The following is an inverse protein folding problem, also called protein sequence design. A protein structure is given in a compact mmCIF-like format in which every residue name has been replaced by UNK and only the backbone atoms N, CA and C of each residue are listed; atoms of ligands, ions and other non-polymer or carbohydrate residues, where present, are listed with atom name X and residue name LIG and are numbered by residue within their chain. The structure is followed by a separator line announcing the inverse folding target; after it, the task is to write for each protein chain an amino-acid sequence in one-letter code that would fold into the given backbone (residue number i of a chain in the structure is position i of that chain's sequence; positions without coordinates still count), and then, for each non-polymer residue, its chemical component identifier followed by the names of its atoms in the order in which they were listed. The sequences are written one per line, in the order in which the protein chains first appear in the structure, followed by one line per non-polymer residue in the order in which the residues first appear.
data_IF_885331530919
#
_entry.id   IF_885331530919
#
_cell.length_a   1.000
_cell.length_b   1.000
_cell.length_c   1.000
_cell.angle_alpha   90.00
_cell.angle_beta   90.00
_cell.angle_gamma   90.00
#
_symmetry.space_group_name_H-M   'P 1'
#
loop_
_entity.id
_entity.type
_entity.pdbx_description
1 polymer ?
#
# COMPACT_ATOMS: atom_id res chain seq x y z
N UNK A 1 -52.31 -38.92 33.14
CA UNK A 1 -51.62 -37.69 33.79
C UNK A 1 -50.73 -37.15 33.23
N UNK A 2 -50.42 -36.99 31.88
CA UNK A 2 -49.84 -35.30 31.98
C UNK A 2 -48.67 -34.89 32.60
N UNK A 3 -47.81 -34.83 31.91
CA UNK A 3 -46.54 -33.92 31.40
C UNK A 3 -45.40 -33.62 31.36
N UNK A 4 -45.09 -32.97 30.93
CA UNK A 4 -43.98 -33.19 29.14
C UNK A 4 -42.56 -32.63 29.19
N UNK A 5 -41.86 -32.54 28.11
CA UNK A 5 -41.09 -31.55 27.59
C UNK A 5 -39.68 -31.25 28.44
N UNK A 6 -38.53 -31.76 28.17
CA UNK A 6 -37.58 -31.34 28.54
C UNK A 6 -36.43 -31.98 27.98
N UNK A 7 -35.88 -32.26 27.26
CA UNK A 7 -34.92 -31.22 26.41
C UNK A 7 -34.50 -31.06 25.43
N UNK A 8 -34.89 -29.85 24.09
CA UNK A 8 -34.70 -29.78 23.21
C UNK A 8 -33.14 -28.48 23.10
N UNK A 9 -32.95 -28.03 24.04
CA UNK A 9 -32.37 -27.04 23.93
C UNK A 9 -30.49 -26.87 23.70
N UNK A 10 -30.51 -28.26 22.95
CA UNK A 10 -29.02 -28.06 22.10
C UNK A 10 -29.07 -27.47 20.98
N UNK A 11 -29.90 -27.37 20.18
CA UNK A 11 -29.99 -26.89 18.96
C UNK A 11 -29.90 -25.37 18.87
N UNK A 12 -30.58 -24.64 19.58
CA UNK A 12 -30.77 -23.01 19.29
C UNK A 12 -29.71 -22.05 19.43
N UNK A 13 -28.62 -22.84 20.34
CA UNK A 13 -27.49 -21.64 20.39
C UNK A 13 -26.34 -22.24 19.16
N UNK A 14 -26.14 -23.24 18.18
CA UNK A 14 -25.62 -22.87 17.33
C UNK A 14 -25.84 -22.26 16.57
N UNK A 15 -27.42 -22.03 16.38
CA UNK A 15 -28.28 -20.94 15.09
C UNK A 15 -27.75 -19.46 15.45
N UNK A 16 -27.71 -19.50 16.46
CA UNK A 16 -27.43 -17.73 17.09
C UNK A 16 -25.45 -17.42 16.85
N UNK A 17 -24.85 -18.68 16.73
CA UNK A 17 -23.60 -18.64 16.42
C UNK A 17 -23.01 -18.16 15.09
N UNK A 18 -23.54 -18.73 13.91
CA UNK A 18 -23.36 -18.34 12.32
C UNK A 18 -24.14 -17.14 12.09
N UNK A 19 -25.06 -16.35 12.95
CA UNK A 19 -25.64 -15.14 12.81
C UNK A 19 -24.85 -13.87 13.13
N UNK A 20 -23.90 -14.28 13.81
CA UNK A 20 -22.85 -13.14 13.55
C UNK A 20 -21.31 -12.93 13.20
N UNK A 21 -21.20 -14.34 12.27
CA UNK A 21 -20.26 -14.21 10.99
C UNK A 21 -20.69 -13.48 9.84
N UNK A 22 -20.49 -12.18 10.22
CA UNK A 22 -20.56 -11.09 8.97
C UNK A 22 -19.09 -11.12 8.76
N UNK A 23 -19.13 -11.95 7.77
CA UNK A 23 -17.70 -11.76 7.00
C UNK A 23 -17.72 -10.61 6.96
N UNK A 24 -16.85 -10.21 7.44
CA UNK A 24 -16.03 -8.70 6.83
C UNK A 24 -15.25 -9.07 5.34
N UNK A 25 -16.02 -8.76 4.34
CA UNK A 25 -15.56 -8.91 3.49
C UNK A 25 -14.22 -8.28 3.00
N UNK A 26 -13.34 -8.00 3.35
CA UNK A 26 -11.98 -7.60 3.20
C UNK A 26 -12.27 -6.53 1.59
N UNK A 27 -12.45 -5.77 1.20
CA UNK A 27 -12.47 -4.64 0.46
C UNK A 27 -10.98 -4.68 -0.30
N UNK A 28 -10.99 -5.60 -1.15
CA UNK A 28 -9.30 -5.73 -2.05
C UNK A 28 -9.10 -4.60 -2.93
N UNK A 29 -8.36 -4.09 -3.26
CA UNK A 29 -8.13 -3.25 -4.34
C UNK A 29 -7.77 -3.99 -5.65
N UNK A 30 -8.17 -4.22 -6.12
CA UNK A 30 -8.22 -4.92 -7.70
C UNK A 30 -7.49 -4.19 -8.57
N UNK A 31 -7.25 -3.11 -8.55
CA UNK A 31 -5.94 -2.12 -9.98
C UNK A 31 -6.31 -0.75 -9.09
N UNK A 32 -5.00 -0.16 -9.16
CA UNK A 32 -4.48 0.98 -8.49
C UNK A 32 -4.10 1.48 -10.08
N UNK A 33 -5.13 2.85 -10.53
CA UNK A 33 -4.18 4.00 -11.15
C UNK A 33 -3.82 4.99 -10.58
N UNK A 34 -2.48 5.30 -10.81
CA UNK A 34 -2.17 6.47 -10.25
C UNK A 34 -2.38 7.98 -11.89
N UNK A 35 -2.69 8.73 -11.52
CA UNK A 35 -3.32 10.09 -12.02
C UNK A 35 -2.10 11.37 -11.80
N UNK A 36 -1.70 11.87 -12.44
CA UNK A 36 -0.43 13.16 -12.41
C UNK A 36 -1.12 13.99 -13.68
N UNK A 37 -1.43 15.26 -12.67
CA UNK A 37 -2.63 16.32 -13.68
C UNK A 37 -1.36 17.77 -13.43
N UNK A 38 -0.90 17.85 -14.62
CA UNK A 38 0.03 19.37 -14.70
C UNK A 38 -1.08 20.48 -14.47
N UNK A 39 -1.02 21.58 -13.55
CA UNK A 39 -2.11 22.00 -13.47
C UNK A 39 -1.46 23.39 -14.48
N UNK A 40 -0.61 24.03 -14.84
CA UNK A 40 -0.09 24.65 -15.27
C UNK A 40 0.08 24.65 -16.96
N UNK A 41 0.17 23.04 -17.02
CA UNK A 41 0.23 22.81 -19.10
C UNK A 41 -1.36 22.26 -19.22
N UNK A 42 -2.24 22.07 -18.31
CA UNK A 42 -3.50 21.09 -18.43
C UNK A 42 -2.97 19.61 -18.90
N UNK A 43 -2.31 19.30 -18.96
CA UNK A 43 -1.77 17.72 -19.28
C UNK A 43 -2.05 16.50 -17.81
N UNK A 44 -2.48 15.81 -18.45
CA UNK A 44 -2.39 14.75 -17.55
C UNK A 44 -2.15 13.44 -18.62
N UNK A 45 -2.07 12.28 -17.34
CA UNK A 45 -1.39 11.30 -17.52
C UNK A 45 -1.97 10.17 -16.39
N UNK A 46 -2.13 9.04 -16.94
CA UNK A 46 -2.63 7.90 -16.07
C UNK A 46 -1.34 6.73 -15.64
N UNK A 47 -0.91 6.41 -15.11
CA UNK A 47 -0.45 4.78 -14.70
C UNK A 47 -1.63 4.06 -14.36
N UNK A 48 -1.37 2.37 -14.48
CA UNK A 48 -1.63 1.46 -13.97
C UNK A 48 -0.41 0.78 -12.83
N UNK A 49 -0.22 1.15 -11.53
CA UNK A 49 0.42 0.40 -10.35
C UNK A 49 0.14 -0.60 -10.28
N UNK A 50 1.44 -1.39 -10.51
CA UNK A 50 1.27 -2.64 -10.34
C UNK A 50 2.48 -2.99 -9.01
N UNK A 51 1.99 -3.55 -8.27
CA UNK A 51 2.85 -3.68 -6.82
C UNK A 51 3.42 -5.47 -6.96
N UNK A 52 4.54 -6.35 -6.87
CA UNK A 52 4.83 -7.21 -7.35
C UNK A 52 5.95 -7.13 -5.83
N UNK A 53 5.60 -8.19 -4.81
CA UNK A 53 6.52 -8.48 -3.76
C UNK A 53 7.17 -9.40 -3.87
N UNK A 54 8.79 -9.52 -3.52
CA UNK A 54 9.33 -10.52 -3.99
C UNK A 54 10.62 -10.10 -2.82
N UNK A 55 10.31 -11.22 -2.41
CA UNK A 55 11.34 -11.90 -0.92
C UNK A 55 10.84 -10.62 -0.05
N UNK A 56 12.05 -9.90 0.44
CA UNK A 56 12.18 -8.61 0.83
C UNK A 56 11.79 -7.36 0.66
N UNK A 57 11.92 -7.35 -1.12
CA UNK A 57 11.57 -6.36 -2.01
C UNK A 57 10.16 -6.46 -2.34
N UNK A 58 9.70 -5.38 -2.37
CA UNK A 58 8.57 -4.82 -3.28
C UNK A 58 8.62 -3.99 -4.73
N UNK A 59 8.36 -4.75 -6.40
CA UNK A 59 8.67 -4.07 -7.22
C UNK A 59 7.44 -3.71 -7.89
N UNK A 60 7.58 -1.87 -7.31
CA UNK A 60 6.42 -1.06 -8.18
C UNK A 60 6.57 -0.87 -9.46
N UNK A 61 5.63 -1.23 -10.49
CA UNK A 61 5.59 -0.67 -11.83
C UNK A 61 4.92 0.04 -11.79
N UNK A 62 4.90 0.96 -12.77
CA UNK A 62 4.06 1.87 -13.55
C UNK A 62 4.03 1.70 -14.90
N UNK A 63 2.72 1.64 -15.77
CA UNK A 63 2.63 1.00 -16.63
C UNK A 63 1.90 2.47 -17.28
N UNK A 64 2.18 2.96 -18.54
CA UNK A 64 1.46 4.16 -19.11
C UNK A 64 0.12 4.00 -19.87
N UNK A 65 -0.78 4.22 -19.30
CA UNK A 65 -2.57 3.48 -19.84
C UNK A 65 -2.72 4.29 -21.73
N UNK A 66 -2.21 5.37 -21.31
CA UNK A 66 -2.36 6.74 -22.75
C UNK A 66 -1.60 6.13 -24.15
N UNK A 67 -0.21 5.43 -24.15
CA UNK A 67 0.77 5.46 -24.87
C UNK A 67 1.57 4.31 -24.98
N UNK A 68 0.87 3.44 -26.19
CA UNK A 68 1.22 2.15 -26.71
C UNK A 68 2.66 1.84 -26.90
N UNK A 69 3.99 3.12 -26.86
CA UNK A 69 5.05 3.10 -27.20
C UNK A 69 5.90 3.55 -26.13
N UNK A 70 5.40 3.50 -24.95
CA UNK A 70 6.08 3.82 -23.94
C UNK A 70 6.44 2.81 -23.09
N UNK A 71 7.99 2.40 -22.46
CA UNK A 71 7.91 1.51 -21.23
C UNK A 71 7.75 1.70 -20.03
N UNK A 72 7.05 0.31 -18.96
CA UNK A 72 6.94 0.50 -17.93
C UNK A 72 8.38 1.09 -17.37
N UNK A 73 8.22 1.95 -16.04
CA UNK A 73 8.66 2.17 -14.92
C UNK A 73 8.64 1.47 -13.34
N UNK A 74 9.81 0.96 -13.34
CA UNK A 74 9.89 0.11 -12.28
C UNK A 74 11.29 0.48 -11.34
N UNK A 75 10.35 0.59 -10.09
CA UNK A 75 11.12 0.83 -8.58
C UNK A 75 11.18 -0.50 -7.70
N UNK A 76 11.95 -0.72 -7.48
CA UNK A 76 11.93 -1.59 -5.80
C UNK A 76 12.45 -0.71 -4.57
N UNK A 77 11.42 -1.20 -3.35
CA UNK A 77 11.01 -0.58 -2.28
C UNK A 77 11.21 -1.24 -1.35
N UNK A 78 12.04 -1.80 -0.40
CA UNK A 78 12.25 -2.11 0.63
C UNK A 78 11.49 -1.64 2.14
N UNK A 79 10.60 -2.71 2.79
CA UNK A 79 10.07 -1.90 3.85
C UNK A 79 10.62 -2.74 5.26
N UNK A 80 11.08 -1.59 6.21
CA UNK A 80 11.63 -2.42 7.10
C UNK A 80 10.75 -1.14 8.07
N UNK A 81 10.64 -2.06 9.21
CA UNK A 81 9.62 -1.97 10.60
C UNK A 81 11.27 -2.00 11.23
N UNK A 82 11.46 -0.38 11.96
CA UNK A 82 12.44 0.25 12.93
C UNK A 82 11.88 0.48 14.21
N UNK A 83 10.89 0.84 14.35
CA UNK A 83 10.53 0.67 15.67
C UNK A 83 8.87 0.40 16.02
N UNK A 84 8.33 0.45 17.25
CA UNK A 84 7.04 0.07 17.50
C UNK A 84 6.50 0.92 18.32
N UNK A 85 5.39 2.10 17.73
CA UNK A 85 4.40 2.83 18.99
C UNK A 85 3.22 2.06 19.50
N UNK A 86 3.39 2.15 20.38
CA UNK A 86 2.75 0.83 21.46
C UNK A 86 2.21 -0.90 20.86
N UNK A 87 1.16 -1.12 20.40
CA UNK A 87 1.17 -2.31 19.57
C UNK A 87 1.51 -1.50 17.62
N UNK A 88 1.65 -0.57 17.60
CA UNK A 88 1.35 -0.32 16.19
C UNK A 88 2.90 -0.26 15.50
N UNK A 89 3.66 -0.93 14.34
CA UNK A 89 4.70 -1.01 13.51
C UNK A 89 4.93 0.74 13.53
N UNK A 90 5.86 0.80 13.17
CA UNK A 90 6.46 1.89 12.13
C UNK A 90 7.67 1.60 11.77
N UNK A 91 7.90 2.28 10.60
CA UNK A 91 8.46 1.79 9.73
C UNK A 91 9.31 2.89 8.68
N UNK A 92 10.05 2.42 7.65
CA UNK A 92 10.49 3.19 6.58
C UNK A 92 10.51 2.42 5.10
N UNK A 93 10.32 2.75 4.04
CA UNK A 93 10.48 2.24 2.82
C UNK A 93 11.61 3.51 1.93
N UNK A 94 12.93 2.34 1.82
CA UNK A 94 13.70 2.70 1.07
C UNK A 94 13.39 2.77 -0.52
N UNK A 95 13.37 3.10 -0.99
CA UNK A 95 13.35 3.24 -2.38
C UNK A 95 14.86 3.26 -3.40
N UNK A 96 14.16 2.10 -4.79
CA UNK A 96 15.80 2.27 -5.50
C UNK A 96 14.97 2.10 -6.38
N UNK A 97 15.84 2.72 -7.83
CA UNK A 97 15.40 2.71 -9.05
C UNK A 97 15.63 1.54 -10.20
N UNK A 98 14.76 0.38 -10.61
CA UNK A 98 15.25 -0.58 -11.24
C UNK A 98 15.68 0.16 -13.23
N UNK A 99 14.82 0.75 -13.20
CA UNK A 99 14.66 1.27 -14.85
C UNK A 99 13.37 2.06 -14.89
N UNK A 100 13.76 3.37 -15.51
CA UNK A 100 12.49 4.49 -15.97
C UNK A 100 12.50 4.84 -16.94
N UNK A 101 11.16 4.79 -17.55
CA UNK A 101 10.81 5.18 -19.21
C UNK A 101 12.17 6.84 -19.34
N UNK A 102 12.69 6.81 -20.38
CA UNK A 102 13.47 7.64 -20.47
C UNK A 102 12.55 8.79 -21.47
N UNK A 103 12.09 8.14 -22.21
CA UNK A 103 10.36 8.72 -23.04
C UNK A 103 9.35 9.85 -22.00
N UNK A 104 9.60 9.26 -20.88
CA UNK A 104 8.62 9.81 -19.71
C UNK A 104 9.61 10.84 -18.67
N UNK A 105 9.97 12.54 -19.05
CA UNK A 105 10.81 12.97 -17.93
C UNK A 105 10.21 12.87 -16.67
N UNK A 106 9.12 12.57 -16.21
CA UNK A 106 8.85 12.71 -14.90
C UNK A 106 8.86 11.85 -14.37
N UNK A 107 8.76 10.25 -14.52
CA UNK A 107 9.27 9.46 -14.00
C UNK A 107 10.45 9.16 -14.14
N UNK A 108 11.27 9.58 -15.41
CA UNK A 108 12.37 9.66 -15.85
C UNK A 108 13.50 10.50 -14.21
N UNK A 109 12.65 11.68 -14.35
CA UNK A 109 13.10 12.71 -13.07
C UNK A 109 13.23 11.91 -11.66
N UNK A 110 12.20 10.75 -11.36
CA UNK A 110 12.07 10.67 -9.92
C UNK A 110 13.06 9.77 -9.84
N UNK A 111 13.07 8.83 -10.78
CA UNK A 111 13.81 7.92 -10.80
C UNK A 111 15.36 8.40 -10.59
N UNK A 112 15.82 9.23 -11.20
CA UNK A 112 17.30 10.17 -10.97
C UNK A 112 17.41 10.70 -9.49
N UNK A 113 16.59 11.17 -9.44
CA UNK A 113 15.99 12.06 -7.65
C UNK A 113 16.57 10.83 -6.70
N UNK A 114 15.27 9.61 -6.97
CA UNK A 114 15.26 8.21 -6.09
C UNK A 114 17.05 8.03 -5.97
N UNK A 115 17.90 7.72 -6.91
CA UNK A 115 18.89 7.72 -7.17
C UNK A 115 20.02 8.17 -6.48
N UNK A 116 19.90 9.46 -6.56
CA UNK A 116 21.16 10.26 -5.85
C UNK A 116 20.84 10.99 -5.20
N UNK A 117 19.77 10.75 -3.99
CA UNK A 117 19.52 11.36 -2.96
C UNK A 117 19.18 10.08 -1.84
N UNK A 118 18.99 9.04 -2.38
CA UNK A 118 18.49 7.66 -1.63
C UNK A 118 17.78 7.55 -0.83
N UNK A 119 16.31 8.03 -1.73
CA UNK A 119 14.83 8.79 -1.49
C UNK A 119 14.75 7.45 -0.30
N UNK A 120 13.77 8.21 0.64
CA UNK A 120 12.95 7.39 1.76
C UNK A 120 12.11 7.53 2.16
N UNK A 121 11.26 6.87 2.79
CA UNK A 121 9.72 7.64 3.34
C UNK A 121 9.26 7.00 4.48
N UNK A 122 8.61 7.73 5.16
CA UNK A 122 8.34 7.15 6.90
C UNK A 122 7.00 6.55 6.70
N UNK A 123 6.66 5.45 7.07
CA UNK A 123 5.79 4.31 7.41
C UNK A 123 5.09 4.30 8.55
N UNK A 124 4.08 5.59 8.97
CA UNK A 124 3.51 5.55 10.59
C UNK A 124 2.27 5.38 10.68
N UNK A 125 1.82 5.05 11.81
CA UNK A 125 0.68 4.73 12.12
C UNK A 125 0.10 5.72 13.00
N UNK A 126 -1.52 6.26 11.58
CA UNK A 126 -2.12 7.49 12.29
C UNK A 126 -2.95 6.67 13.80
N UNK A 127 -3.15 7.53 14.80
CA UNK A 127 -3.93 7.03 15.96
C UNK A 127 -5.02 7.67 15.36
N UNK A 128 -6.49 7.76 15.94
CA UNK A 128 -7.57 8.76 16.32
C UNK A 128 -7.64 9.86 16.47
N UNK A 129 -6.54 10.14 17.52
CA UNK A 129 -6.50 11.50 17.84
C UNK A 129 -5.45 12.15 17.10
N UNK A 130 -4.41 11.79 16.26
CA UNK A 130 -3.11 12.26 15.32
C UNK A 130 -4.22 12.84 13.95
N UNK A 131 -4.04 13.93 13.94
CA UNK A 131 -4.11 15.12 13.10
C UNK A 131 -2.95 14.78 11.92
N UNK A 132 -3.62 14.71 10.61
CA UNK A 132 -2.90 14.62 9.16
C UNK A 132 -2.94 15.20 8.54
N UNK A 133 -1.80 16.53 8.66
CA UNK A 133 -0.85 17.74 8.21
C UNK A 133 -0.83 17.52 6.78
N UNK A 134 -0.93 17.83 5.76
CA UNK A 134 -0.37 17.94 4.47
C UNK A 134 0.14 19.39 4.41
N UNK A 135 1.23 19.78 4.56
CA UNK A 135 2.21 20.99 4.22
C UNK A 135 2.25 20.42 2.48
N UNK A 136 2.97 21.62 2.15
CA UNK A 136 3.18 22.14 0.82
C UNK A 136 4.37 21.14 0.47
N UNK A 137 5.36 20.51 1.20
CA UNK A 137 6.24 20.00 1.19
C UNK A 137 5.96 18.31 1.67
N UNK A 138 4.75 17.95 1.59
CA UNK A 138 4.32 16.39 2.11
C UNK A 138 3.47 16.02 0.73
N UNK A 139 3.91 15.97 -0.33
CA UNK A 139 3.92 15.66 -1.70
C UNK A 139 3.21 14.18 -2.00
N UNK A 140 2.50 13.63 -1.14
CA UNK A 140 1.81 13.09 -1.54
C UNK A 140 0.81 11.86 -0.40
N UNK A 141 -0.12 11.14 -0.28
CA UNK A 141 -0.62 10.07 0.33
C UNK A 141 -1.05 9.43 -0.34
N UNK A 142 -0.53 7.83 -0.28
CA UNK A 142 -0.68 6.39 -0.71
C UNK A 142 -1.50 5.73 0.37
N UNK A 143 -2.53 4.99 0.03
CA UNK A 143 -3.49 3.76 0.61
C UNK A 143 -3.63 3.12 -0.08
N UNK A 144 -3.18 1.98 0.59
CA UNK A 144 -2.70 0.61 -0.29
C UNK A 144 -3.04 -0.62 0.44
N UNK A 145 -3.28 -1.86 0.31
CA UNK A 145 -3.42 -2.67 0.49
C UNK A 145 -2.75 -3.32 1.67
N UNK A 146 -3.03 -4.01 2.77
CA UNK A 146 -2.35 -4.42 3.67
C UNK A 146 -0.54 -5.38 3.45
N UNK A 147 -0.95 -6.00 2.58
CA UNK A 147 -0.33 -7.11 1.41
C UNK A 147 0.26 -6.39 0.50
N UNK A 148 0.60 -5.21 0.46
CA UNK A 148 0.87 -4.85 -0.80
C UNK A 148 2.71 -4.42 -0.53
N UNK A 149 3.52 -4.38 0.43
CA UNK A 149 4.10 -4.50 0.71
C UNK A 149 4.85 -5.75 2.11
N UNK A 150 5.90 -6.46 1.61
CA UNK A 150 6.59 -7.25 2.31
C UNK A 150 7.88 -6.59 3.60
N UNK A 151 7.04 -6.59 4.77
CA UNK A 151 8.10 -5.86 5.86
C UNK A 151 8.95 -6.44 6.80
N UNK A 152 10.14 -6.30 6.49
CA UNK A 152 11.35 -7.01 7.25
C UNK A 152 11.16 -5.87 8.66
N UNK A 153 11.71 -7.02 9.59
CA UNK A 153 11.76 -6.38 11.02
C UNK A 153 13.43 -6.02 11.40
N UNK A 154 14.34 -6.05 10.07
CA UNK A 154 15.85 -6.05 9.99
C UNK A 154 15.74 -4.13 9.67
N UNK A 155 16.51 -3.15 9.59
CA UNK A 155 16.73 -2.08 9.32
C UNK A 155 16.80 -2.06 7.45
N UNK A 156 16.18 -1.21 6.94
CA UNK A 156 16.85 -1.31 5.40
C UNK A 156 18.11 -1.36 5.07
N UNK A 157 18.83 -0.23 5.83
CA UNK A 157 20.21 -0.16 5.71
C UNK A 157 20.69 -1.69 6.57
N UNK A 158 21.30 -2.22 5.76
CA UNK A 158 22.12 -3.07 5.70
C UNK A 158 23.36 -3.59 4.79
N UNK A 159 24.15 -2.75 4.96
CA UNK A 159 25.52 -3.11 4.40
C UNK A 159 25.94 -4.65 4.27
#
# INVERSE_FOLDING_TARGET
MKCPNANNYVFPCLSALTLFCTFMVHAHIENTVVANYDLNTGKNVHYELITSPLNKDTTVTLVPLEQSNKTPSTFKIAACINYYAGSSKQGEFHFSTTKTDQNDSRLANFGSFVTEHNLHTWWIHLDTQQNLLFTQDVGGLLITDPSAFTFSTKACHQD
#
